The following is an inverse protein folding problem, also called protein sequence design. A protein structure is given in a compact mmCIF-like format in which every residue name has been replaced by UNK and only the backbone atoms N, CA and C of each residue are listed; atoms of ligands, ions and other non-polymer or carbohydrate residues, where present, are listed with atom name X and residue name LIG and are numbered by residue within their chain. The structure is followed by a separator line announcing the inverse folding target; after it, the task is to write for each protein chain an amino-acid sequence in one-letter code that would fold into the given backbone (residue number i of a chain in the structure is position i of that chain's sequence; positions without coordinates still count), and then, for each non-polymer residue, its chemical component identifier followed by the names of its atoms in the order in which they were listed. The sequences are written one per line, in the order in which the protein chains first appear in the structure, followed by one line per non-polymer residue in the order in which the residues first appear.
data_IF_844506530131
#
_entry.id   IF_844506530131
#
_cell.length_a   1.000
_cell.length_b   1.000
_cell.length_c   1.000
_cell.angle_alpha   90.00
_cell.angle_beta   90.00
_cell.angle_gamma   90.00
#
_symmetry.space_group_name_H-M   'P 1'
#
loop_
_entity.id
_entity.type
_entity.pdbx_description
1 polymer ?
#
# COMPACT_ATOMS: atom_id res chain seq x y z
N UNK A 1 1.41 1.44 -25.44
CA UNK A 1 0.38 2.01 -25.18
C UNK A 1 1.06 3.44 -24.34
N UNK A 2 1.21 4.84 -25.11
CA UNK A 2 1.12 5.56 -24.18
C UNK A 2 1.02 6.08 -22.91
N UNK A 3 2.11 6.91 -21.73
CA UNK A 3 1.54 7.07 -20.79
C UNK A 3 0.34 8.19 -20.34
N UNK A 4 0.05 8.93 -21.81
CA UNK A 4 -0.98 9.35 -21.55
C UNK A 4 -2.47 8.53 -21.27
N UNK A 5 -2.36 7.49 -22.50
CA UNK A 5 -3.47 6.95 -22.80
C UNK A 5 -3.78 6.03 -21.36
N UNK A 6 -2.52 5.59 -20.55
CA UNK A 6 -3.07 4.83 -19.44
C UNK A 6 -3.46 5.74 -18.30
N UNK A 7 -3.17 6.64 -17.82
CA UNK A 7 -3.58 8.06 -17.12
C UNK A 7 -5.01 8.29 -17.32
N UNK A 8 -5.10 8.16 -18.48
CA UNK A 8 -7.10 8.80 -18.90
C UNK A 8 -7.73 7.06 -18.86
N UNK A 9 -6.92 6.04 -19.37
CA UNK A 9 -7.70 5.07 -18.40
C UNK A 9 -7.57 4.83 -16.68
N UNK A 10 -7.07 5.09 -15.92
CA UNK A 10 -6.92 5.05 -14.42
C UNK A 10 -8.05 6.16 -14.16
N UNK A 11 -7.77 7.15 -14.91
CA UNK A 11 -8.93 8.62 -14.20
C UNK A 11 -10.26 7.49 -14.56
N UNK A 12 -10.41 7.58 -15.50
CA UNK A 12 -12.01 6.63 -16.42
C UNK A 12 -12.23 5.24 -14.98
N UNK A 13 -11.41 4.54 -14.73
CA UNK A 13 -11.42 3.62 -13.91
C UNK A 13 -12.05 4.45 -12.20
N UNK A 14 -11.10 5.25 -11.91
CA UNK A 14 -11.49 5.84 -10.35
C UNK A 14 -12.54 6.86 -10.74
N UNK A 15 -13.49 7.06 -11.48
CA UNK A 15 -14.44 7.65 -11.73
C UNK A 15 -15.60 6.46 -11.71
N UNK A 16 -15.73 4.95 -12.06
CA UNK A 16 -16.03 4.45 -11.99
C UNK A 16 -16.49 3.35 -10.25
N UNK A 17 -15.40 4.06 -9.76
CA UNK A 17 -15.41 3.61 -7.99
C UNK A 17 -16.86 4.10 -7.48
N UNK A 18 -17.73 5.33 -8.24
CA UNK A 18 -19.21 6.15 -7.74
C UNK A 18 -20.35 4.89 -8.14
N UNK A 19 -20.05 3.27 -8.91
CA UNK A 19 -20.97 2.77 -9.11
C UNK A 19 -21.31 2.24 -8.37
N UNK A 20 -22.80 1.78 -8.12
CA UNK A 20 -23.46 0.85 -7.32
C UNK A 20 -23.37 -0.57 -7.83
N UNK A 21 -23.47 -1.29 -9.26
CA UNK A 21 -23.12 -2.70 -9.65
C UNK A 21 -21.70 -2.88 -8.87
N UNK A 22 -21.77 -4.21 -7.86
CA UNK A 22 -20.66 -5.04 -7.28
C UNK A 22 -19.35 -5.81 -8.32
N UNK A 23 -20.05 -5.68 -9.29
CA UNK A 23 -19.35 -6.35 -10.84
C UNK A 23 -18.38 -5.39 -11.25
N UNK A 24 -18.90 -4.48 -11.38
CA UNK A 24 -18.36 -3.52 -12.16
C UNK A 24 -17.25 -3.09 -10.77
N UNK A 25 -17.34 -2.95 -9.88
CA UNK A 25 -16.61 -2.46 -8.72
C UNK A 25 -15.74 -3.04 -8.63
N UNK A 26 -15.92 -4.76 -8.57
CA UNK A 26 -15.16 -5.56 -8.38
C UNK A 26 -14.44 -5.84 -9.51
N UNK A 27 -14.39 -5.51 -10.69
CA UNK A 27 -13.63 -4.99 -11.94
C UNK A 27 -12.74 -4.36 -11.82
N UNK A 28 -13.08 -3.56 -11.50
CA UNK A 28 -12.55 -1.81 -11.17
C UNK A 28 -11.39 -2.27 -10.04
N UNK A 29 -11.81 -2.25 -9.08
CA UNK A 29 -10.94 -2.47 -7.96
C UNK A 29 -9.65 -3.36 -7.99
N UNK A 30 -9.92 -4.62 -8.86
CA UNK A 30 -8.75 -5.89 -9.39
C UNK A 30 -7.81 -5.18 -9.90
N UNK A 31 -8.37 -3.91 -11.32
CA UNK A 31 -7.95 -3.63 -11.91
C UNK A 31 -6.73 -2.64 -11.42
N UNK A 32 -7.57 -1.86 -10.61
CA UNK A 32 -6.80 -0.75 -9.93
C UNK A 32 -5.44 -0.91 -9.06
N UNK A 33 -5.53 -2.13 -8.56
CA UNK A 33 -4.81 -3.05 -7.29
C UNK A 33 -3.72 -3.67 -8.21
N UNK A 34 -4.34 -4.71 -9.44
CA UNK A 34 -2.80 -4.89 -10.23
C UNK A 34 -1.91 -4.42 -11.15
N UNK A 35 -2.36 -2.74 -11.14
CA UNK A 35 -1.53 -1.53 -11.90
C UNK A 35 -1.31 -1.19 -10.53
N UNK A 36 -0.95 -1.06 -9.22
CA UNK A 36 -0.85 -0.25 -8.07
C UNK A 36 0.61 0.55 -8.31
N UNK A 37 1.26 0.24 -8.63
CA UNK A 37 2.51 1.20 -9.08
C UNK A 37 2.71 2.37 -9.77
N UNK A 38 1.71 2.01 -11.10
CA UNK A 38 0.95 3.31 -11.48
C UNK A 38 0.30 4.21 -11.14
N UNK A 39 -0.87 3.63 -10.27
CA UNK A 39 -2.03 4.26 -9.96
C UNK A 39 -1.79 5.02 -8.62
N UNK A 40 -1.14 4.45 -7.74
CA UNK A 40 -1.04 4.76 -6.14
C UNK A 40 -1.21 6.41 -6.11
N UNK A 41 -0.47 7.19 -6.98
CA UNK A 41 -0.59 9.07 -7.07
C UNK A 41 -1.62 9.25 -6.93
N UNK A 42 -2.33 8.51 -8.15
CA UNK A 42 -3.56 9.13 -8.68
C UNK A 42 -4.99 8.82 -7.45
N UNK A 43 -4.35 7.77 -7.16
CA UNK A 43 -5.98 7.46 -5.93
C UNK A 43 -5.36 8.92 -4.74
N UNK A 44 -4.23 8.47 -4.33
CA UNK A 44 -4.22 9.70 -3.41
C UNK A 44 -4.48 10.99 -4.07
N UNK A 45 -4.49 11.19 -5.13
CA UNK A 45 -5.13 12.74 -5.36
C UNK A 45 -6.87 12.65 -5.67
N UNK A 46 -7.28 11.71 -5.61
CA UNK A 46 -8.73 11.17 -5.86
C UNK A 46 -9.31 10.87 -4.23
N UNK A 47 -8.72 10.81 -3.46
CA UNK A 47 -8.95 10.83 -2.08
C UNK A 47 -9.67 12.42 -1.44
N UNK A 48 -9.49 13.39 -2.57
CA UNK A 48 -9.92 14.63 -2.44
C UNK A 48 -11.13 15.46 -2.93
N UNK A 49 -11.82 14.03 -3.36
CA UNK A 49 -13.52 14.24 -3.70
C UNK A 49 -14.30 14.56 -2.99
N UNK A 50 -15.67 15.42 -2.79
CA UNK A 50 -16.10 15.65 -2.71
C UNK A 50 -16.98 14.62 -1.94
N UNK A 51 -17.29 13.50 -2.75
CA UNK A 51 -18.10 12.21 -2.54
C UNK A 51 -17.44 11.27 -1.43
N UNK A 52 -17.86 11.03 -0.38
CA UNK A 52 -17.76 10.12 0.75
C UNK A 52 -17.58 8.76 0.55
N UNK A 53 -18.53 8.16 -0.36
CA UNK A 53 -18.69 6.46 -0.84
C UNK A 53 -16.94 6.39 -1.89
N UNK A 54 -16.52 7.38 -2.71
CA UNK A 54 -15.62 6.91 -3.49
C UNK A 54 -14.48 7.71 -2.23
N UNK A 55 -14.50 8.61 -1.34
CA UNK A 55 -13.12 7.94 -0.46
C UNK A 55 -13.12 7.24 0.06
N UNK A 56 -13.88 6.15 0.62
CA UNK A 56 -13.91 5.28 2.06
C UNK A 56 -13.87 3.93 0.30
N UNK A 57 -13.88 3.58 -0.41
CA UNK A 57 -13.70 2.86 -1.81
C UNK A 57 -12.05 2.98 -2.08
N UNK A 58 -11.64 4.28 -2.34
CA UNK A 58 -10.25 4.46 -2.34
C UNK A 58 -9.39 3.97 -1.51
N UNK A 59 -9.60 4.58 -0.16
CA UNK A 59 -9.12 4.19 1.30
C UNK A 59 -8.97 2.35 1.15
N UNK A 60 -9.88 1.75 0.81
CA UNK A 60 -10.14 0.85 0.84
C UNK A 60 -8.94 -0.06 -0.04
N UNK A 61 -8.71 0.18 -1.17
CA UNK A 61 -7.97 -0.02 -2.56
C UNK A 61 -6.10 0.67 -1.96
N UNK A 62 -6.37 1.43 -1.36
CA UNK A 62 -5.28 1.85 -0.94
C UNK A 62 -4.42 1.11 0.30
N UNK A 63 -5.40 0.76 0.80
CA UNK A 63 -5.10 -0.18 2.44
C UNK A 63 -4.79 -1.59 1.86
N UNK A 64 -5.35 -1.86 0.53
CA UNK A 64 -5.28 -3.19 0.03
C UNK A 64 -3.31 -3.37 -0.56
N UNK A 65 -3.55 -2.06 -1.02
CA UNK A 65 -2.14 -2.22 -2.03
C UNK A 65 -1.03 -1.88 -1.05
N UNK A 66 -1.17 -1.43 0.09
CA UNK A 66 -0.04 -1.42 1.53
C UNK A 66 -0.43 -2.84 1.79
N UNK A 67 -1.08 -3.27 2.27
CA UNK A 67 -0.81 -4.88 2.43
C UNK A 67 -0.07 -5.93 1.77
N UNK A 68 -0.51 -6.08 0.35
CA UNK A 68 -0.11 -6.52 -0.52
C UNK A 68 1.97 -6.36 -0.78
N UNK A 69 1.90 -4.91 -0.49
CA UNK A 69 3.42 -4.36 -0.64
C UNK A 69 4.14 -4.88 0.76
N UNK A 70 3.52 -5.06 1.83
CA UNK A 70 4.03 -5.76 2.83
C UNK A 70 4.62 -7.05 2.87
N UNK A 71 3.33 -7.68 2.41
CA UNK A 71 3.32 -9.31 2.23
C UNK A 71 4.81 -9.55 1.33
N UNK A 72 4.79 -8.70 0.25
CA UNK A 72 5.62 -9.11 -0.88
C UNK A 72 7.38 -8.60 0.10
N UNK A 73 7.04 -7.59 1.13
CA UNK A 73 9.12 -7.10 1.41
C UNK A 73 8.74 -8.69 2.65
N UNK A 74 7.61 -8.82 3.30
CA UNK A 74 7.96 -10.47 4.38
C UNK A 74 8.32 -11.50 3.67
N UNK A 75 7.86 -11.64 2.41
CA UNK A 75 8.36 -13.27 1.31
C UNK A 75 9.94 -12.47 1.16
N UNK A 76 9.89 -11.38 0.71
CA UNK A 76 11.36 -11.17 -0.19
C UNK A 76 12.30 -11.41 1.44
N UNK A 77 12.06 -11.55 2.10
CA UNK A 77 12.95 -10.99 3.81
C UNK A 77 13.12 -12.61 4.11
N UNK A 78 12.38 -13.10 4.01
CA UNK A 78 12.36 -14.75 4.16
C UNK A 78 12.94 -15.55 3.30
N UNK A 79 13.35 -15.05 2.09
CA UNK A 79 14.68 -15.14 1.79
C UNK A 79 15.97 -15.66 2.08
N UNK A 80 15.90 -14.24 3.05
CA UNK A 80 17.56 -14.34 3.60
C UNK A 80 17.25 -15.27 5.50
N UNK A 81 15.87 -15.73 5.65
CA UNK A 81 16.47 -16.69 6.57
C UNK A 81 17.07 -17.36 6.96
N UNK A 82 18.24 -17.14 7.57
CA UNK A 82 19.44 -18.00 8.26
C UNK A 82 20.58 -17.25 7.76
N UNK A 83 20.35 -16.43 6.70
CA UNK A 83 21.87 -15.36 6.27
C UNK A 83 22.40 -14.23 7.60
N UNK A 84 23.49 -14.15 6.98
CA UNK A 84 24.31 -12.78 7.27
C UNK A 84 23.34 -11.47 7.27
N UNK A 85 22.65 -11.88 5.65
CA UNK A 85 21.79 -10.94 5.01
C UNK A 85 20.35 -10.39 5.91
N UNK A 86 19.77 -11.48 6.61
CA UNK A 86 19.05 -11.19 7.81
C UNK A 86 18.62 -9.88 8.70
N UNK A 87 17.98 -8.97 8.32
CA UNK A 87 17.95 -8.05 9.22
C UNK A 87 17.29 -7.70 9.88
N UNK A 88 16.99 -8.14 11.22
CA UNK A 88 16.39 -8.22 12.40
C UNK A 88 15.44 -6.82 12.47
N UNK A 89 15.98 -5.61 12.01
CA UNK A 89 15.48 -4.33 12.41
C UNK A 89 14.06 -4.31 10.85
N UNK A 90 14.64 -4.89 10.24
CA UNK A 90 13.73 -4.75 9.28
C UNK A 90 12.79 -5.84 8.70
N UNK A 91 13.21 -6.76 9.75
CA UNK A 91 11.76 -8.13 10.43
C UNK A 91 10.58 -7.05 11.36
N UNK A 92 11.53 -6.79 11.98
CA UNK A 92 10.36 -6.20 13.29
C UNK A 92 9.78 -4.96 12.87
N UNK A 93 9.87 -3.86 11.71
CA UNK A 93 9.84 -3.12 11.43
C UNK A 93 8.36 -3.61 10.61
N UNK A 94 8.05 -4.66 9.38
CA UNK A 94 7.41 -5.12 8.55
C UNK A 94 6.76 -6.16 9.37
N UNK A 95 7.02 -6.63 10.54
CA UNK A 95 5.79 -6.99 11.30
C UNK A 95 5.01 -6.05 12.13
N UNK A 96 5.83 -4.85 12.71
CA UNK A 96 5.29 -3.99 13.24
C UNK A 96 4.22 -3.14 12.71
N UNK A 97 4.43 -2.89 11.26
CA UNK A 97 3.27 -2.31 10.33
C UNK A 97 2.15 -3.17 9.94
N UNK A 98 1.84 -4.62 9.70
CA UNK A 98 1.68 -5.28 9.90
C UNK A 98 0.65 -5.88 10.87
N UNK A 99 1.12 -5.15 12.22
CA UNK A 99 0.03 -5.52 13.55
C UNK A 99 -0.44 -4.88 13.76
N UNK A 100 0.14 -3.40 13.82
CA UNK A 100 0.31 -1.59 14.35
C UNK A 100 0.55 -1.03 13.27
N UNK A 101 -0.43 -0.58 12.47
CA UNK A 101 -0.25 -0.25 11.22
C UNK A 101 -0.39 1.58 11.46
N UNK A 102 -0.61 1.85 12.52
CA UNK A 102 -1.08 3.44 13.19
C UNK A 102 0.24 3.32 14.02
N UNK A 103 1.15 2.68 14.53
CA UNK A 103 2.35 2.87 15.37
C UNK A 103 3.08 4.01 14.84
N UNK A 104 3.73 5.32 15.71
CA UNK A 104 4.61 5.54 14.99
C UNK A 104 6.10 5.30 15.21
N UNK A 105 6.38 4.58 13.68
CA UNK A 105 7.61 3.91 13.59
C UNK A 105 8.97 4.55 13.16
N UNK A 106 8.80 5.74 13.52
CA UNK A 106 9.84 6.65 13.79
C UNK A 106 10.48 6.69 15.46
N UNK A 107 9.57 6.95 16.04
CA UNK A 107 9.46 6.84 17.06
C UNK A 107 10.25 5.41 17.48
N UNK A 108 10.02 3.91 17.07
CA UNK A 108 10.15 3.20 17.12
C UNK A 108 11.72 2.90 16.93
N UNK A 109 12.14 3.10 15.85
CA UNK A 109 13.68 3.34 15.06
C UNK A 109 14.28 4.25 16.08
N UNK A 110 14.01 5.24 16.24
CA UNK A 110 14.48 5.91 17.25
C UNK A 110 15.63 4.98 18.98
N UNK A 111 14.13 4.73 19.45
CA UNK A 111 14.40 3.63 20.72
C UNK A 111 15.34 2.70 20.19
N UNK A 112 14.91 1.41 18.97
CA UNK A 112 16.53 0.51 18.44
C UNK A 112 17.44 1.03 18.29
N UNK A 113 17.71 2.04 17.84
CA UNK A 113 18.90 2.79 17.32
C UNK A 113 19.61 3.57 18.37
N UNK A 114 18.57 3.86 19.80
CA UNK A 114 19.31 4.45 20.72
C UNK A 114 20.20 2.72 21.96
N UNK A 115 19.29 1.81 21.58
CA UNK A 115 19.77 0.33 22.04
C UNK A 115 20.73 -0.13 21.43
N UNK A 116 21.13 0.06 19.88
CA UNK A 116 22.16 -0.72 19.09
C UNK A 116 23.34 0.17 19.79
N UNK A 117 23.35 1.47 20.40
CA UNK A 117 24.79 2.41 20.50
C UNK A 117 24.99 2.10 22.16
N UNK A 118 23.71 1.47 22.97
CA UNK A 118 24.24 1.19 24.08
C UNK A 118 25.03 -0.26 24.66
N UNK A 119 25.06 -0.98 23.95
CA UNK A 119 25.91 -2.41 23.37
C UNK A 119 27.24 -2.45 22.84
#
# INVERSE_FOLDING_TARGET
MNQAGLQQKFRALIRLLDEDDPQILSVVTSELIANRHQVSSMLHEAMNTADSLVRIRIREILDEIERQNLQEQLESLKKYLKTEEFSLEKALHLVSKTFYPKADFVALQDVLSEMAISL
#
